data_IF_224972525898
#
_entry.id   IF_224972525898
#
_cell.length_a   1.000
_cell.length_b   1.000
_cell.length_c   1.000
_cell.angle_alpha   90.00
_cell.angle_beta   90.00
_cell.angle_gamma   90.00
#
_symmetry.space_group_name_H-M   'P 1'
#
loop_
_entity.id
_entity.type
_entity.pdbx_description
1 polymer ?
#
# COMPACT_ATOMS: atom_id res chain seq x y z
N UNK A 1 14.97 -32.04 -19.97
CA UNK A 1 14.16 -32.81 -19.57
C UNK A 1 13.38 -31.41 -18.23
N UNK A 2 14.37 -30.95 -17.66
CA UNK A 2 13.70 -29.95 -16.49
C UNK A 2 12.93 -28.57 -17.14
N UNK A 3 13.99 -28.25 -18.35
CA UNK A 3 14.05 -27.35 -18.86
C UNK A 3 13.03 -27.07 -20.18
N UNK A 4 12.83 -27.92 -20.88
CA UNK A 4 11.26 -28.66 -21.36
C UNK A 4 9.87 -28.32 -20.87
N UNK A 5 10.10 -28.90 -19.46
CA UNK A 5 8.79 -29.51 -18.79
C UNK A 5 8.15 -27.72 -18.55
N UNK A 6 9.01 -26.70 -17.73
CA UNK A 6 9.04 -25.85 -17.73
C UNK A 6 8.39 -24.85 -18.86
N UNK A 7 8.93 -24.78 -20.01
CA UNK A 7 8.70 -24.23 -21.28
C UNK A 7 7.66 -24.72 -21.70
N UNK A 8 6.94 -25.57 -21.48
CA UNK A 8 5.87 -26.57 -22.41
C UNK A 8 4.73 -25.76 -21.28
N UNK A 9 4.92 -25.84 -20.02
CA UNK A 9 4.13 -25.54 -18.85
C UNK A 9 3.75 -23.84 -19.13
N UNK A 10 4.72 -23.03 -19.76
CA UNK A 10 4.93 -21.68 -19.70
C UNK A 10 4.26 -20.99 -21.08
N UNK A 11 4.39 -22.25 -22.22
CA UNK A 11 3.77 -22.10 -23.20
C UNK A 11 2.03 -22.29 -23.31
N UNK A 12 1.33 -23.09 -22.53
CA UNK A 12 0.30 -23.33 -21.96
C UNK A 12 -0.19 -22.28 -21.24
N UNK A 13 0.26 -21.67 -19.93
CA UNK A 13 -0.11 -20.69 -19.22
C UNK A 13 -0.42 -19.47 -20.28
N UNK A 14 0.55 -19.15 -20.95
CA UNK A 14 0.34 -17.91 -21.94
C UNK A 14 -1.03 -18.38 -22.63
N UNK A 15 -1.05 -19.75 -23.46
CA UNK A 15 -2.53 -19.72 -23.99
C UNK A 15 -3.55 -19.17 -23.11
N UNK A 16 -3.57 -19.52 -21.85
CA UNK A 16 -5.03 -19.35 -21.18
C UNK A 16 -4.81 -18.32 -20.65
N UNK A 17 -4.17 -16.94 -20.64
CA UNK A 17 -3.76 -15.63 -20.26
C UNK A 17 -3.35 -15.53 -18.81
N UNK A 18 -2.60 -16.81 -18.41
CA UNK A 18 -1.13 -16.91 -17.25
C UNK A 18 -0.19 -16.59 -17.84
N UNK A 19 0.49 -16.51 -16.34
CA UNK A 19 2.33 -16.00 -16.71
C UNK A 19 2.77 -16.96 -15.64
N UNK A 20 3.93 -17.76 -15.94
CA UNK A 20 5.16 -18.17 -14.89
C UNK A 20 5.60 -17.26 -13.91
N UNK A 21 5.63 -17.50 -12.53
CA UNK A 21 6.73 -16.82 -11.75
C UNK A 21 8.31 -17.57 -12.16
N UNK A 22 9.33 -17.50 -11.22
CA UNK A 22 10.35 -17.84 -11.02
C UNK A 22 10.10 -19.46 -10.63
N UNK A 23 8.99 -19.39 -9.39
CA UNK A 23 8.54 -20.34 -8.53
C UNK A 23 8.14 -21.83 -9.16
N UNK A 24 7.73 -21.26 -10.69
CA UNK A 24 6.75 -21.75 -11.31
C UNK A 24 5.23 -21.99 -10.88
N UNK A 25 5.07 -20.93 -10.42
CA UNK A 25 3.66 -21.04 -10.43
C UNK A 25 2.93 -20.06 -10.81
N UNK A 26 1.26 -20.11 -11.44
CA UNK A 26 0.88 -19.39 -12.10
C UNK A 26 0.28 -18.56 -11.56
N UNK A 27 0.26 -17.52 -12.33
CA UNK A 27 -0.84 -15.76 -11.78
C UNK A 27 -1.53 -15.38 -13.38
N UNK A 28 -2.18 -14.24 -13.36
CA UNK A 28 -2.56 -13.54 -14.12
C UNK A 28 -1.78 -12.13 -13.85
N UNK A 29 -1.43 -11.44 -14.81
CA UNK A 29 -1.42 -9.94 -14.25
C UNK A 29 -2.35 -9.02 -14.14
N UNK A 30 -1.88 -8.27 -12.90
CA UNK A 30 -2.58 -7.15 -12.67
C UNK A 30 -4.06 -7.82 -11.82
N UNK A 31 -3.72 -9.37 -11.83
CA UNK A 31 -5.01 -10.03 -11.09
C UNK A 31 -3.85 -10.13 -9.38
N UNK A 32 -5.05 -10.57 -8.37
CA UNK A 32 -4.69 -10.92 -7.51
C UNK A 32 -4.92 -12.57 -7.10
N UNK A 33 -4.11 -13.11 -6.63
CA UNK A 33 -4.28 -14.53 -6.00
C UNK A 33 -5.56 -14.71 -5.67
N UNK A 34 -6.42 -15.97 -5.99
CA UNK A 34 -7.99 -15.94 -4.95
C UNK A 34 -7.54 -16.12 -3.60
N UNK A 35 -8.19 -16.60 -2.75
CA UNK A 35 -8.27 -16.01 -1.38
C UNK A 35 -7.40 -17.71 -0.78
N UNK A 36 -8.11 -18.82 -1.45
CA UNK A 36 -7.74 -20.03 -1.09
C UNK A 36 -6.20 -20.25 -0.97
N UNK A 37 -5.41 -19.44 -2.08
CA UNK A 37 -4.51 -20.01 -2.33
C UNK A 37 -3.86 -18.81 -1.06
N UNK A 38 -4.05 -17.40 -0.99
CA UNK A 38 -3.58 -16.20 0.16
C UNK A 38 -3.39 -17.33 1.60
N UNK A 39 -4.81 -18.06 2.00
CA UNK A 39 -4.53 -18.78 3.08
C UNK A 39 -3.82 -19.97 2.80
N UNK A 40 -3.48 -20.60 1.92
CA UNK A 40 -2.94 -22.10 1.95
C UNK A 40 -1.16 -21.07 2.25
N UNK A 41 -0.54 -20.06 1.80
CA UNK A 41 0.40 -19.14 2.24
C UNK A 41 0.85 -19.22 3.38
N UNK A 42 -0.22 -18.26 3.94
CA UNK A 42 -0.55 -18.31 5.30
C UNK A 42 -0.31 -19.09 6.48
N UNK A 43 -1.30 -20.50 5.98
CA UNK A 43 -0.98 -21.85 7.01
C UNK A 43 0.25 -21.73 6.92
N UNK A 44 1.28 -22.43 5.89
CA UNK A 44 2.90 -22.58 6.03
C UNK A 44 3.19 -21.91 6.46
N UNK A 45 3.24 -20.73 6.15
CA UNK A 45 4.06 -19.60 7.42
C UNK A 45 3.92 -19.65 8.71
N UNK A 46 2.69 -20.14 8.82
CA UNK A 46 2.51 -20.22 10.34
C UNK A 46 2.93 -21.57 10.79
N UNK A 47 2.98 -22.28 10.32
CA UNK A 47 3.45 -23.56 9.91
C UNK A 47 5.64 -23.73 9.93
N UNK A 48 6.26 -22.81 9.38
CA UNK A 48 7.65 -22.35 9.45
C UNK A 48 7.34 -21.28 10.52
N UNK A 49 6.89 -20.63 10.99
CA UNK A 49 6.86 -19.92 12.13
C UNK A 49 6.94 -20.56 13.48
N UNK A 50 6.19 -21.94 13.30
CA UNK A 50 6.61 -22.68 14.57
C UNK A 50 7.64 -23.53 14.61
N UNK A 51 7.95 -24.04 13.60
CA UNK A 51 9.04 -24.94 13.04
C UNK A 51 10.57 -23.85 13.82
N UNK A 52 10.59 -22.32 13.19
CA UNK A 52 11.53 -21.98 13.27
C UNK A 52 11.77 -21.59 14.89
N UNK A 53 10.77 -21.06 15.92
CA UNK A 53 10.49 -21.29 17.25
C UNK A 53 11.11 -22.68 17.88
N UNK A 54 10.91 -23.43 17.61
CA UNK A 54 11.51 -25.19 18.09
C UNK A 54 12.59 -24.89 17.98
N UNK A 55 13.01 -24.58 16.77
CA UNK A 55 14.84 -24.25 16.58
C UNK A 55 15.35 -23.36 16.87
N UNK A 56 15.22 -22.44 17.43
CA UNK A 56 15.60 -20.80 17.94
C UNK A 56 15.96 -19.57 17.14
N UNK A 57 15.14 -20.13 15.87
CA UNK A 57 14.92 -19.07 15.07
C UNK A 57 14.25 -18.00 15.20
N UNK A 58 15.07 -16.96 14.65
CA UNK A 58 13.88 -15.14 15.34
C UNK A 58 12.75 -15.05 14.04
N UNK A 59 13.26 -15.97 12.46
CA UNK A 59 12.63 -15.03 11.47
C UNK A 59 12.31 -15.91 10.62
N UNK A 60 11.40 -16.48 9.53
CA UNK A 60 11.17 -17.44 8.79
C UNK A 60 11.66 -16.86 7.60
N UNK A 61 12.32 -17.79 6.54
CA UNK A 61 12.96 -17.66 5.91
C UNK A 61 11.57 -17.36 4.11
N UNK A 62 11.65 -16.04 4.23
CA UNK A 62 10.50 -15.92 3.04
C UNK A 62 10.69 -16.22 1.94
N UNK A 63 11.43 -16.31 1.59
CA UNK A 63 11.90 -17.12 0.02
C UNK A 63 12.10 -18.49 -0.13
N UNK A 64 11.99 -19.11 0.90
CA UNK A 64 12.09 -20.73 0.92
C UNK A 64 10.22 -20.31 0.96
N UNK A 65 9.67 -19.30 1.68
CA UNK A 65 7.93 -19.99 1.79
C UNK A 65 7.66 -19.38 0.59
N UNK A 66 8.37 -18.66 -0.87
CA UNK A 66 7.54 -18.14 -1.63
C UNK A 66 8.15 -19.61 -2.24
N UNK A 67 9.06 -20.26 -2.69
CA UNK A 67 9.40 -21.63 -3.13
C UNK A 67 8.66 -22.22 -3.15
N UNK A 68 8.13 -23.39 -1.80
CA UNK A 68 6.90 -23.73 -1.24
C UNK A 68 5.81 -23.84 -1.42
N UNK A 69 5.23 -22.46 -1.64
CA UNK A 69 3.99 -22.36 -1.87
C UNK A 69 3.71 -21.53 -3.52
N UNK A 70 4.53 -21.95 -4.46
CA UNK A 70 5.29 -21.04 -5.71
C UNK A 70 4.28 -19.56 -5.90
N UNK A 71 4.86 -18.91 -5.63
CA UNK A 71 4.61 -17.55 -5.23
C UNK A 71 5.68 -16.82 -5.33
N UNK A 72 5.50 -15.56 -5.79
CA UNK A 72 7.14 -14.13 -5.85
C UNK A 72 7.39 -13.98 -4.52
N UNK A 73 8.25 -13.49 -3.97
CA UNK A 73 9.26 -13.14 -2.81
C UNK A 73 8.06 -12.30 -2.59
N UNK A 74 7.84 -11.45 -3.58
CA UNK A 74 7.01 -9.59 -2.86
C UNK A 74 5.72 -10.37 -1.80
N UNK A 75 5.14 -11.39 -2.90
CA UNK A 75 3.56 -12.02 -2.22
C UNK A 75 3.53 -12.71 -1.20
N UNK A 76 4.88 -13.06 -0.73
CA UNK A 76 4.85 -14.30 -0.13
C UNK A 76 5.37 -13.49 1.69
N UNK A 77 6.27 -12.45 0.99
CA UNK A 77 6.25 -11.20 2.53
C UNK A 77 5.47 -10.01 2.68
N UNK A 78 4.17 -9.98 1.86
CA UNK A 78 2.90 -9.15 2.07
C UNK A 78 2.39 -10.27 2.62
N UNK A 79 2.31 -11.04 2.47
CA UNK A 79 1.42 -12.25 3.36
C UNK A 79 1.69 -12.24 4.56
N UNK A 80 2.90 -12.46 4.92
CA UNK A 80 3.66 -12.43 6.67
C UNK A 80 3.83 -11.55 6.85
N UNK A 81 3.53 -9.82 6.43
CA UNK A 81 3.60 -9.11 6.86
C UNK A 81 2.30 -8.40 7.31
N UNK A 82 1.19 -9.14 6.19
CA UNK A 82 -0.30 -8.86 7.03
C UNK A 82 -0.49 -9.95 8.02
N UNK A 83 -0.02 -11.19 8.54
CA UNK A 83 0.20 -11.92 9.73
C UNK A 83 1.05 -11.22 10.66
N UNK A 84 1.97 -11.19 10.81
CA UNK A 84 2.54 -10.24 11.64
C UNK A 84 2.10 -9.17 12.38
N UNK A 85 0.75 -8.20 11.32
CA UNK A 85 0.56 -7.25 11.99
C UNK A 85 -1.05 -7.44 12.36
N UNK A 86 -1.41 -8.31 11.77
CA UNK A 86 -2.95 -8.49 12.26
C UNK A 86 -3.45 -9.48 12.84
N UNK A 87 -2.15 -10.34 12.79
CA UNK A 87 -2.21 -11.96 13.61
C UNK A 87 -3.77 -13.20 12.37
N UNK A 88 -3.70 -12.33 10.90
CA UNK A 88 -4.44 -13.62 10.31
C UNK A 88 -3.94 -12.79 8.59
N UNK A 89 -5.08 -13.45 7.93
CA UNK A 89 -4.46 -13.59 6.29
C UNK A 89 -6.11 -12.55 6.18
N UNK A 90 -5.56 -10.94 5.62
CA UNK A 90 -6.66 -9.85 5.20
C UNK A 90 -7.26 -10.68 3.72
N UNK A 91 -8.73 -10.25 4.02
CA UNK A 91 -9.53 -10.98 2.49
C UNK A 91 -8.92 -9.28 1.83
N UNK A 92 -8.25 -9.44 0.25
CA UNK A 92 -8.32 -8.51 -0.79
C UNK A 92 -9.32 -7.37 -0.89
N UNK A 93 -10.91 -7.97 -0.60
CA UNK A 93 -12.05 -7.00 -0.27
C UNK A 93 -11.96 -5.88 0.78
N UNK A 94 -11.89 -6.54 1.99
CA UNK A 94 -11.14 -5.48 3.30
C UNK A 94 -10.04 -4.14 2.77
N UNK A 95 -8.62 -4.97 1.98
CA UNK A 95 -8.12 -3.75 1.52
C UNK A 95 -9.08 -2.96 1.06
N UNK A 96 -9.98 -3.03 0.09
CA UNK A 96 -10.50 -1.97 -0.55
C UNK A 96 -11.49 -1.42 0.27
N UNK A 97 -12.08 -1.80 1.34
CA UNK A 97 -13.43 -1.13 2.32
C UNK A 97 -12.42 -0.27 3.23
N UNK A 98 -11.25 -0.18 3.48
CA UNK A 98 -9.86 0.20 4.54
C UNK A 98 -9.28 1.27 3.18
N UNK A 99 -9.90 1.17 2.01
CA UNK A 99 -9.40 2.37 1.07
C UNK A 99 -10.74 3.36 0.71
N UNK A 100 -11.72 3.38 1.82
CA UNK A 100 -12.39 4.41 2.08
C UNK A 100 -11.97 6.26 2.13
N UNK A 101 -11.00 6.19 2.31
CA UNK A 101 -10.27 7.47 1.37
C UNK A 101 -10.43 7.92 0.27
N UNK A 102 -11.12 8.25 -0.38
CA UNK A 102 -11.57 8.86 -2.16
C UNK A 102 -10.20 8.94 -2.84
N UNK A 103 -9.78 7.99 -3.37
CA UNK A 103 -8.48 8.13 -4.32
C UNK A 103 -8.73 7.80 -5.63
N UNK A 104 -8.93 8.53 -6.63
CA UNK A 104 -9.46 8.79 -7.96
C UNK A 104 -9.84 9.95 -8.50
N UNK A 105 -10.74 9.94 -9.40
CA UNK A 105 -11.56 10.99 -10.03
C UNK A 105 -12.62 10.85 -9.30
N UNK A 106 -13.07 11.60 -8.34
CA UNK A 106 -13.91 11.33 -7.14
C UNK A 106 -13.90 12.14 -5.45
N UNK A 107 -12.15 12.22 -5.32
CA UNK A 107 -11.32 12.53 -4.52
C UNK A 107 -12.70 14.28 -3.94
N UNK A 108 -13.18 14.35 -3.19
CA UNK A 108 -13.49 15.95 -2.77
C UNK A 108 -12.17 16.92 -2.79
N UNK A 109 -12.84 17.92 -4.08
CA UNK A 109 -11.82 19.10 -4.40
C UNK A 109 -11.86 19.59 -3.12
N UNK A 110 -10.52 20.06 -2.72
CA UNK A 110 -10.71 21.23 -1.89
C UNK A 110 -11.75 22.49 -2.59
N UNK A 111 -13.20 22.40 -2.03
CA UNK A 111 -14.00 24.02 -2.35
C UNK A 111 -13.00 25.20 -2.07
N UNK A 112 -14.20 26.45 -2.76
CA UNK A 112 -13.48 27.49 -2.02
C UNK A 112 -13.45 27.62 -0.82
N UNK A 113 -14.39 27.48 0.12
CA UNK A 113 -14.46 27.10 1.49
C UNK A 113 -13.50 26.87 1.98
N UNK A 114 -12.94 25.89 1.97
CA UNK A 114 -11.86 25.09 1.93
C UNK A 114 -10.63 25.61 1.98
N UNK A 115 -10.72 26.54 0.95
CA UNK A 115 -9.01 27.23 0.49
C UNK A 115 -9.25 28.63 1.66
N UNK A 116 -10.45 29.06 2.00
CA UNK A 116 -10.86 29.84 2.78
C UNK A 116 -10.19 29.70 4.05
N UNK A 117 -10.71 28.73 4.80
CA UNK A 117 -10.16 27.80 5.81
C UNK A 117 -8.94 27.60 6.36
N UNK A 118 -8.09 26.66 5.30
CA UNK A 118 -6.75 26.95 5.11
C UNK A 118 -6.01 28.01 5.34
N UNK A 119 -6.17 29.39 4.38
CA UNK A 119 -5.53 30.72 4.47
C UNK A 119 -5.93 31.26 6.17
N UNK A 120 -7.05 30.86 6.70
CA UNK A 120 -7.08 31.57 7.86
C UNK A 120 -6.01 30.70 8.71
N UNK A 121 -6.50 29.06 8.37
CA UNK A 121 -5.30 28.24 9.86
C UNK A 121 -4.40 29.17 9.24
N UNK A 122 -3.72 29.29 8.58
CA UNK A 122 -2.23 30.12 8.34
C UNK A 122 -2.09 30.95 8.44
N UNK A 123 -2.61 31.83 8.85
CA UNK A 123 -2.51 33.58 8.96
C UNK A 123 -2.78 33.68 10.85
N UNK A 124 -3.36 32.49 11.18
CA UNK A 124 -3.61 32.68 12.55
C UNK A 124 -1.94 31.68 13.47
N UNK A 125 -1.60 30.76 12.33
CA UNK A 125 -0.51 30.20 13.27
C UNK A 125 0.08 29.48 11.60
N UNK A 126 1.09 30.25 11.03
CA UNK A 126 2.00 29.67 9.73
C UNK A 126 3.11 28.62 10.47
N UNK A 127 3.53 28.37 11.51
CA UNK A 127 4.03 27.36 12.04
C UNK A 127 3.54 25.81 12.19
N UNK A 128 2.44 25.66 11.82
CA UNK A 128 1.33 23.95 11.96
C UNK A 128 2.17 23.64 10.76
N UNK A 129 1.89 21.95 10.90
CA UNK A 129 2.31 21.09 10.26
C UNK A 129 1.16 20.66 9.60
N UNK A 130 1.32 20.06 8.03
CA UNK A 130 0.65 19.66 7.35
C UNK A 130 -0.46 18.91 7.82
N UNK A 131 0.05 17.90 9.29
CA UNK A 131 -0.68 16.97 9.75
C UNK A 131 -1.90 17.75 10.39
N UNK A 132 -1.30 18.88 11.00
CA UNK A 132 -2.51 20.02 11.78
C UNK A 132 -3.29 20.43 10.88
N UNK A 133 -3.10 20.77 9.57
CA UNK A 133 -3.83 21.72 8.58
C UNK A 133 -4.88 20.36 8.29
N UNK A 134 -4.42 19.45 7.80
CA UNK A 134 -5.44 18.11 7.56
C UNK A 134 -6.48 17.81 8.38
N UNK A 135 -6.06 17.86 9.80
CA UNK A 135 -6.70 17.55 10.87
C UNK A 135 -8.21 18.71 11.13
N UNK A 136 -7.66 20.17 11.36
CA UNK A 136 -8.38 21.18 11.44
C UNK A 136 -9.22 21.47 10.29
N UNK A 137 -8.97 21.04 8.90
CA UNK A 137 -9.49 21.21 8.19
C UNK A 137 -10.93 20.14 8.04
N UNK A 138 -10.44 19.19 8.50
CA UNK A 138 -11.35 18.01 8.87
C UNK A 138 -12.49 18.66 9.55
N UNK A 139 -12.12 18.88 11.11
CA UNK A 139 -13.20 19.04 12.12
C UNK A 139 -13.75 20.22 11.18
N UNK A 140 -13.16 21.50 10.74
CA UNK A 140 -14.01 22.83 10.64
C UNK A 140 -15.11 22.07 9.36
N UNK A 141 -14.63 22.30 8.34
CA UNK A 141 -15.40 22.12 6.55
C UNK A 141 -16.06 20.18 6.51
N UNK A 142 -15.43 19.42 7.49
CA UNK A 142 -15.56 17.80 6.94
C UNK A 142 -14.82 17.21 5.78
N UNK A 143 -14.14 18.21 5.53
CA UNK A 143 -13.52 17.81 4.09
C UNK A 143 -11.70 16.84 4.79
N UNK A 144 -11.85 15.84 4.38
CA UNK A 144 -10.87 15.08 4.11
C UNK A 144 -9.89 15.21 3.11
N UNK A 145 -8.74 15.58 3.51
CA UNK A 145 -7.78 15.47 2.21
C UNK A 145 -6.63 14.69 2.79
N UNK A 146 -5.54 14.53 1.76
CA UNK A 146 -4.34 14.50 2.18
C UNK A 146 -3.37 15.32 1.75
N UNK A 147 -2.49 15.19 2.89
CA UNK A 147 -0.91 16.01 3.48
C UNK A 147 -0.29 16.18 1.99
N UNK A 148 -0.27 15.64 1.09
CA UNK A 148 0.15 16.29 -0.07
C UNK A 148 -0.82 17.25 -1.17
N UNK A 149 -2.80 17.19 -0.67
CA UNK A 149 -3.00 18.18 -1.28
C UNK A 149 -2.81 19.54 -0.88
N UNK A 150 -2.89 19.38 0.49
CA UNK A 150 -2.68 20.92 1.21
C UNK A 150 -0.86 21.66 1.06
N UNK A 151 -0.30 20.42 1.11
CA UNK A 151 0.89 20.91 0.32
C UNK A 151 1.61 21.82 -0.98
N UNK A 152 0.34 20.48 -1.77
CA UNK A 152 0.24 21.67 -3.37
C UNK A 152 -0.57 22.67 -3.41
N UNK A 153 -1.45 22.83 -2.65
CA UNK A 153 -2.67 24.28 -2.43
C UNK A 153 -1.58 25.26 -1.84
N UNK A 154 -0.67 25.17 -0.69
CA UNK A 154 0.18 26.33 -0.59
C UNK A 154 1.26 26.47 -1.40
N UNK A 155 1.81 25.77 -2.11
CA UNK A 155 2.53 26.06 -2.76
C UNK A 155 2.22 26.61 -4.43
N UNK A 156 0.70 26.14 -4.46
CA UNK A 156 0.41 26.93 -5.36
C UNK A 156 -0.49 28.46 -4.90
N UNK A 157 -0.83 28.77 -4.06
CA UNK A 157 -1.38 29.90 -3.24
C UNK A 157 0.04 30.75 -3.16
N UNK A 158 0.82 30.61 -3.17
CA UNK A 158 1.84 31.63 -2.23
C UNK A 158 3.35 31.52 -3.92
N UNK A 159 2.36 31.08 -4.78
CA UNK A 159 3.26 31.02 -6.25
C UNK A 159 4.58 32.52 -6.47
N UNK A 160 4.19 33.41 -5.87
CA UNK A 160 5.41 34.76 -6.13
C UNK A 160 5.94 34.52 -4.84
N UNK A 161 7.16 34.04 -5.07
CA UNK A 161 8.49 34.14 -4.18
C UNK A 161 8.87 36.20 -4.40
N UNK A 162 8.06 36.78 -3.59
CA UNK A 162 8.71 38.01 -3.36
C UNK A 162 9.83 37.42 -2.29
N UNK A 163 10.54 38.32 -2.30
CA UNK A 163 12.16 38.46 -1.58
C UNK A 163 11.70 39.41 0.09
N UNK A 164 11.19 38.49 0.65
CA UNK A 164 11.92 38.82 2.43
C UNK A 164 11.84 37.22 3.08
N UNK A 165 12.54 36.75 3.87
CA UNK A 165 12.89 36.11 3.95
C UNK A 165 12.20 35.61 5.19
N UNK A 166 11.39 34.12 5.01
CA UNK A 166 10.78 33.00 5.44
C UNK A 166 11.19 31.73 4.77
N UNK A 167 12.07 31.30 4.54
CA UNK A 167 11.97 29.77 4.50
C UNK A 167 11.50 28.94 5.30
N UNK A 168 9.90 28.45 4.98
CA UNK A 168 9.14 27.45 5.18
C UNK A 168 9.19 26.20 4.50
N UNK A 169 10.59 25.44 5.04
CA UNK A 169 10.77 23.94 4.70
C UNK A 169 9.13 23.00 4.67
N UNK A 170 8.63 23.20 3.84
CA UNK A 170 7.33 21.91 3.67
C UNK A 170 8.27 20.52 3.74
N UNK A 171 8.87 19.95 4.68
CA UNK A 171 9.22 18.36 4.15
C UNK A 171 8.22 17.63 4.75
#
# INVERSE_FOLDING_TARGET
>A
MQHDKRMAKDLYASQHGCHLNKNEGLYVRWSYYNKEKKVSVGAEYNKMKREAIKNGEQRVNISELGRICNVGWDYAKKVASEIESSGRVIDPSEVYQTRDVPRGPGSIAMDQTDCFVLLFLYLEEPSRTLSQYVNLLAVLTGTLVDRSTISKWFKDAFRYRGSCAAQTKFD
#
